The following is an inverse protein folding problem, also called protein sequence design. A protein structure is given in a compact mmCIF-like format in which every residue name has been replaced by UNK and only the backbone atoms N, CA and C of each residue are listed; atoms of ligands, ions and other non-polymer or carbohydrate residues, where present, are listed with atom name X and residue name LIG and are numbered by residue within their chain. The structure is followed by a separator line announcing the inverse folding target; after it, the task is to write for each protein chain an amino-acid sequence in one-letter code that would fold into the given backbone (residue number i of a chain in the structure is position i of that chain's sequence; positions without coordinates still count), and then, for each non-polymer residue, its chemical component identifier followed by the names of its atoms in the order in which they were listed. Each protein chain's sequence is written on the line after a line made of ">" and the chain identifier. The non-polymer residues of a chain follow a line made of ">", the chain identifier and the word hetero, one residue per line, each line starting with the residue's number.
data_IF_974679577526
#
_entry.id   IF_974679577526
#
_cell.length_a   1.000
_cell.length_b   1.000
_cell.length_c   1.000
_cell.angle_alpha   90.00
_cell.angle_beta   90.00
_cell.angle_gamma   90.00
#
_symmetry.space_group_name_H-M   'P 1'
#
loop_
_entity.id
_entity.type
_entity.pdbx_description
1 polymer ?
#
# COMPACT_ATOMS: atom_id res chain seq x y z
N UNK A 1 2.07 44.79 6.79
CA UNK A 1 2.88 43.90 5.42
C UNK A 1 1.93 42.88 5.43
N UNK A 2 1.34 42.38 4.52
CA UNK A 2 0.28 40.91 4.53
C UNK A 2 0.86 40.21 3.26
N UNK A 3 1.82 39.40 3.75
CA UNK A 3 2.35 38.24 3.19
C UNK A 3 1.26 37.84 1.90
N UNK A 4 1.18 38.43 0.53
CA UNK A 4 0.24 37.34 -0.56
C UNK A 4 0.59 36.37 -0.41
N UNK A 5 -0.36 35.14 -0.29
CA UNK A 5 0.04 33.82 -0.85
C UNK A 5 0.02 34.24 -2.36
N UNK A 6 1.54 33.97 -3.69
CA UNK A 6 1.58 33.70 -4.17
C UNK A 6 0.72 32.79 -4.83
N UNK A 7 -0.76 33.17 -5.43
CA UNK A 7 -1.45 31.65 -6.58
C UNK A 7 -0.29 31.59 -7.53
N UNK A 8 0.09 30.43 -7.57
CA UNK A 8 0.69 30.08 -8.70
C UNK A 8 -0.16 29.79 -9.59
N UNK A 9 -0.26 30.23 -10.80
CA UNK A 9 -0.54 29.70 -11.91
C UNK A 9 -0.95 29.01 -12.54
N UNK A 10 -1.79 27.95 -12.94
CA UNK A 10 -2.86 26.80 -12.95
C UNK A 10 -1.37 26.66 -14.36
N UNK A 11 -0.74 25.04 -14.76
CA UNK A 11 -0.53 24.78 -16.12
C UNK A 11 -1.27 25.11 -17.22
N UNK A 12 -0.72 25.67 -18.50
CA UNK A 12 -1.19 25.90 -19.53
C UNK A 12 -1.84 24.54 -20.07
N UNK A 13 -3.32 24.82 -20.63
CA UNK A 13 -4.08 23.76 -21.66
C UNK A 13 -3.30 22.52 -22.15
N UNK A 14 -2.40 23.16 -23.13
CA UNK A 14 -1.31 21.59 -23.99
C UNK A 14 -0.87 20.79 -22.79
N UNK A 15 -0.13 21.23 -21.48
CA UNK A 15 0.29 20.38 -20.76
C UNK A 15 -1.14 19.36 -20.19
N UNK A 16 -2.19 19.67 -20.02
CA UNK A 16 -2.84 19.09 -19.47
C UNK A 16 -3.41 17.55 -20.69
N UNK A 17 -3.64 18.07 -21.80
CA UNK A 17 -3.87 17.33 -22.98
C UNK A 17 -3.18 16.54 -23.32
N UNK A 18 -1.74 17.11 -23.09
CA UNK A 18 -0.16 16.06 -23.54
C UNK A 18 -0.34 14.77 -22.41
N UNK A 19 -0.66 15.68 -21.19
CA UNK A 19 -0.55 14.30 -19.93
C UNK A 19 -1.81 13.53 -19.80
N UNK A 20 -2.87 13.88 -20.24
CA UNK A 20 -3.90 13.01 -20.15
C UNK A 20 -3.86 12.06 -21.66
N UNK A 21 -3.39 12.23 -22.64
CA UNK A 21 -3.27 11.20 -23.51
C UNK A 21 -1.48 10.16 -23.30
N UNK A 22 -0.90 10.65 -22.53
CA UNK A 22 0.06 10.06 -21.82
C UNK A 22 -0.50 9.12 -21.01
N UNK A 23 -1.38 9.09 -20.09
CA UNK A 23 -2.31 8.44 -19.40
C UNK A 23 -3.20 7.57 -20.26
N UNK A 24 -3.58 7.94 -21.19
CA UNK A 24 -4.50 7.05 -22.17
C UNK A 24 -3.42 5.72 -22.45
N UNK A 25 -1.80 6.23 -22.70
CA UNK A 25 -1.49 5.34 -23.41
C UNK A 25 -0.58 4.40 -22.50
N UNK A 26 -0.71 4.45 -20.91
CA UNK A 26 -0.59 4.07 -19.89
C UNK A 26 -1.54 2.83 -19.37
N UNK A 27 -3.02 3.51 -19.16
CA UNK A 27 -3.97 2.70 -19.43
C UNK A 27 -4.57 3.61 -18.04
N UNK A 28 -6.43 3.71 -18.25
CA UNK A 28 -6.62 4.72 -16.86
C UNK A 28 -6.83 3.36 -15.85
N UNK A 29 -6.82 2.36 -16.30
CA UNK A 29 -7.51 1.13 -15.21
C UNK A 29 -5.88 1.41 -14.35
N UNK A 30 -5.25 1.92 -14.79
CA UNK A 30 -3.98 1.58 -13.50
C UNK A 30 -3.73 2.57 -13.43
N UNK A 31 -4.25 4.04 -13.64
CA UNK A 31 -4.14 5.27 -12.32
C UNK A 31 -4.91 5.01 -11.27
N UNK A 32 -4.50 5.21 -9.87
CA UNK A 32 -5.13 5.47 -8.75
C UNK A 32 -5.19 6.39 -8.40
N UNK A 33 -4.61 7.70 -8.43
CA UNK A 33 -4.41 8.77 -8.12
C UNK A 33 -3.56 9.83 -8.68
N UNK A 34 -4.05 10.88 -9.04
CA UNK A 34 -3.68 12.38 -9.72
C UNK A 34 -4.00 13.24 -8.66
N UNK A 35 -2.96 14.48 -8.66
CA UNK A 35 -3.61 15.41 -8.35
C UNK A 35 -4.17 16.42 -9.09
N UNK A 36 -4.99 17.78 -8.56
CA UNK A 36 -6.00 18.36 -9.66
C UNK A 36 -4.87 19.21 -10.49
N UNK A 37 -4.10 19.51 -10.03
CA UNK A 37 -3.00 20.09 -10.96
C UNK A 37 -1.52 19.01 -12.04
N UNK A 38 -2.35 17.67 -11.98
CA UNK A 38 -1.65 16.98 -12.81
C UNK A 38 0.02 16.86 -11.96
N UNK A 39 0.70 17.65 -11.14
CA UNK A 39 1.79 17.57 -10.55
C UNK A 39 2.46 16.28 -10.27
N UNK A 40 1.04 15.27 -9.30
CA UNK A 40 1.68 14.28 -8.83
C UNK A 40 0.59 13.07 -9.57
N UNK A 41 1.01 11.92 -10.35
CA UNK A 41 0.15 10.57 -10.49
C UNK A 41 0.95 9.22 -9.86
N UNK A 42 0.05 8.71 -9.45
CA UNK A 42 -0.04 7.30 -8.79
C UNK A 42 -0.41 6.29 -9.88
N UNK A 43 0.46 5.49 -10.02
CA UNK A 43 -0.03 3.91 -10.85
C UNK A 43 -0.01 2.50 -10.20
N UNK A 44 -1.11 1.67 -10.00
CA UNK A 44 -0.89 0.58 -9.89
C UNK A 44 -0.30 -0.45 -10.84
N UNK A 45 0.67 -1.37 -10.57
CA UNK A 45 1.57 -2.16 -11.39
C UNK A 45 1.85 -3.21 -10.60
N UNK A 46 1.57 -4.55 -11.22
CA UNK A 46 1.49 -6.21 -10.88
C UNK A 46 2.70 -6.34 -11.47
N UNK A 47 3.31 -6.77 -10.31
CA UNK A 47 4.56 -7.85 -11.04
C UNK A 47 4.66 -9.14 -11.39
N UNK A 48 5.58 -10.33 -11.55
CA UNK A 48 5.02 -11.08 -12.35
C UNK A 48 4.39 -12.36 -11.54
N UNK A 49 4.91 -12.41 -10.27
CA UNK A 49 3.73 -13.22 -9.23
C UNK A 49 2.41 -12.14 -8.91
N UNK A 50 1.87 -11.20 -9.29
CA UNK A 50 0.49 -10.91 -8.89
C UNK A 50 0.69 -9.75 -7.95
N UNK A 51 1.78 -9.41 -7.17
CA UNK A 51 1.90 -7.93 -6.40
C UNK A 51 1.47 -6.64 -6.85
N UNK A 52 0.90 -6.29 -6.40
CA UNK A 52 0.54 -4.70 -6.54
C UNK A 52 1.67 -3.79 -5.59
N UNK A 53 2.75 -2.91 -6.84
CA UNK A 53 3.44 -1.96 -6.27
C UNK A 53 2.31 -0.52 -6.20
N UNK A 54 2.53 0.52 -5.94
CA UNK A 54 2.03 1.57 -6.33
C UNK A 54 3.48 2.46 -6.74
N UNK A 55 3.14 3.23 -8.11
CA UNK A 55 4.56 3.70 -8.46
C UNK A 55 3.85 5.31 -8.48
N UNK A 56 4.53 6.17 -8.07
CA UNK A 56 4.22 7.67 -7.55
C UNK A 56 5.37 8.34 -8.58
N UNK A 57 4.88 9.26 -9.18
CA UNK A 57 5.40 10.08 -10.44
C UNK A 57 5.15 11.49 -10.28
N UNK A 58 6.22 12.10 -9.78
CA UNK A 58 5.75 13.41 -9.65
C UNK A 58 6.52 14.49 -11.00
N UNK A 59 5.45 14.59 -11.36
CA UNK A 59 5.94 15.86 -12.76
C UNK A 59 6.80 17.03 -12.23
N UNK A 60 7.86 17.45 -13.06
CA UNK A 60 8.66 19.11 -12.77
C UNK A 60 7.84 19.71 -13.68
N UNK A 61 7.58 20.80 -13.53
CA UNK A 61 7.18 22.24 -13.82
C UNK A 61 7.21 22.38 -15.61
N UNK A 62 8.74 22.28 -15.60
CA UNK A 62 8.88 22.06 -16.89
C UNK A 62 8.85 20.78 -18.05
N UNK A 63 7.94 19.91 -16.97
CA UNK A 63 8.23 18.70 -18.08
C UNK A 63 7.28 18.71 -19.50
N UNK A 64 8.17 18.17 -20.38
CA UNK A 64 9.06 16.81 -20.18
C UNK A 64 10.23 17.39 -20.34
N UNK A 65 11.21 18.42 -20.13
CA UNK A 65 12.53 19.00 -20.34
C UNK A 65 12.69 18.61 -19.04
N UNK A 66 12.85 18.18 -18.23
CA UNK A 66 13.30 17.22 -16.95
C UNK A 66 12.51 16.12 -16.62
N UNK A 67 13.48 15.13 -16.14
CA UNK A 67 13.00 13.68 -15.98
C UNK A 67 11.68 14.32 -14.71
N UNK A 68 10.76 12.91 -14.36
CA UNK A 68 9.97 12.98 -13.56
C UNK A 68 10.70 12.16 -12.14
N UNK A 69 10.36 12.59 -11.25
CA UNK A 69 10.75 11.76 -10.27
C UNK A 69 9.96 10.52 -9.34
N UNK A 70 10.52 9.33 -9.35
CA UNK A 70 9.65 8.49 -9.09
C UNK A 70 9.86 7.81 -7.37
N UNK A 71 8.77 7.36 -7.31
CA UNK A 71 8.95 6.72 -5.67
C UNK A 71 7.83 5.51 -5.70
N UNK A 72 8.24 4.41 -4.91
CA UNK A 72 7.69 3.23 -4.77
C UNK A 72 8.01 2.35 -3.76
N UNK A 73 6.88 1.55 -2.75
CA UNK A 73 7.67 0.72 -1.57
C UNK A 73 8.37 -0.16 -2.10
N UNK A 74 9.76 -0.19 -2.71
CA UNK A 74 11.04 -0.46 -3.40
C UNK A 74 11.79 -1.06 -2.50
N UNK A 75 13.20 -1.74 -2.53
CA UNK A 75 14.32 -1.97 -1.77
C UNK A 75 15.20 -0.46 -1.90
N UNK A 76 15.05 -0.67 -3.47
CA UNK A 76 15.96 1.08 -3.95
C UNK A 76 14.40 0.94 -5.31
N UNK A 77 15.25 2.61 -5.80
CA UNK A 77 14.58 2.68 -6.74
C UNK A 77 15.13 2.62 -8.49
N UNK A 78 14.43 2.73 -9.29
CA UNK A 78 16.07 2.44 -10.96
C UNK A 78 15.98 3.77 -11.08
N UNK A 79 16.94 4.18 -11.64
CA UNK A 79 17.50 5.22 -12.38
C UNK A 79 16.34 5.27 -13.53
N UNK A 80 15.87 6.12 -13.93
CA UNK A 80 15.06 6.07 -14.81
C UNK A 80 15.90 7.19 -16.21
N UNK A 81 15.56 6.26 -17.58
CA UNK A 81 16.37 6.73 -18.63
C UNK A 81 15.65 7.92 -18.99
N UNK A 82 15.56 9.18 -19.13
CA UNK A 82 15.24 10.16 -19.75
C UNK A 82 15.19 10.97 -21.00
N UNK A 83 14.61 11.52 -21.67
CA UNK A 83 14.85 12.38 -22.56
C UNK A 83 13.57 12.74 -22.91
N UNK A 84 13.92 14.22 -23.97
CA UNK A 84 12.47 15.22 -23.95
C UNK A 84 11.05 14.74 -24.78
N UNK A 85 11.56 13.60 -25.35
CA UNK A 85 10.67 12.63 -26.45
C UNK A 85 10.25 11.01 -25.21
N UNK A 86 10.33 11.24 -24.10
CA UNK A 86 10.00 10.45 -23.20
C UNK A 86 8.59 10.96 -22.67
N UNK A 87 7.42 9.43 -22.15
CA UNK A 87 6.56 9.58 -21.99
C UNK A 87 6.54 8.90 -20.78
N UNK A 88 5.48 8.93 -19.77
CA UNK A 88 4.88 7.98 -18.52
C UNK A 88 4.95 6.79 -18.73
N UNK A 89 4.47 6.27 -20.15
CA UNK A 89 4.87 4.51 -20.53
C UNK A 89 5.69 4.45 -20.34
N UNK A 90 6.89 4.98 -20.61
CA UNK A 90 8.18 4.89 -20.50
C UNK A 90 8.81 4.44 -18.73
N UNK A 91 8.54 5.36 -18.29
CA UNK A 91 8.53 4.69 -17.04
C UNK A 91 7.95 3.84 -16.18
N UNK A 92 6.62 3.82 -16.51
CA UNK A 92 6.48 2.32 -16.20
C UNK A 92 6.45 0.92 -16.77
N UNK A 93 7.45 1.06 -18.21
CA UNK A 93 7.75 -0.08 -18.49
C UNK A 93 9.33 0.04 -17.63
N UNK A 94 9.97 1.09 -17.59
CA UNK A 94 11.62 0.75 -16.58
C UNK A 94 11.14 0.38 -15.20
N UNK A 95 10.31 0.85 -14.84
CA UNK A 95 9.93 0.38 -13.60
C UNK A 95 9.12 -1.16 -13.35
N UNK A 96 8.31 -1.68 -14.74
CA UNK A 96 8.21 -3.08 -14.69
C UNK A 96 9.35 -3.61 -14.65
N UNK A 97 10.67 -3.55 -15.70
CA UNK A 97 11.85 -4.39 -15.38
C UNK A 97 12.79 -4.41 -14.41
N UNK A 98 12.22 -3.01 -13.59
CA UNK A 98 12.87 -2.76 -12.42
C UNK A 98 12.44 -4.17 -11.55
N UNK A 99 10.92 -3.87 -11.25
CA UNK A 99 10.14 -4.93 -10.63
C UNK A 99 10.53 -6.73 -10.71
N UNK A 100 10.89 -6.83 -12.18
CA UNK A 100 11.68 -7.79 -12.29
C UNK A 100 12.92 -8.66 -11.67
N UNK A 101 14.11 -7.55 -11.65
CA UNK A 101 15.16 -7.43 -10.88
C UNK A 101 15.19 -7.46 -9.59
N UNK A 102 13.97 -7.16 -8.88
CA UNK A 102 14.03 -7.51 -7.54
C UNK A 102 13.03 -9.00 -7.03
N UNK A 103 12.84 -9.59 -8.03
CA UNK A 103 11.52 -11.01 -7.90
C UNK A 103 12.74 -11.70 -6.59
N UNK A 104 13.70 -12.11 -6.98
CA UNK A 104 15.38 -12.83 -6.11
C UNK A 104 15.30 -12.23 -5.08
N UNK A 105 15.06 -11.08 -4.72
CA UNK A 105 15.13 -10.18 -3.35
C UNK A 105 13.79 -10.51 -2.34
N UNK A 106 12.42 -10.28 -2.70
CA UNK A 106 11.43 -10.81 -2.82
C UNK A 106 11.11 -12.26 -2.34
N UNK A 107 11.54 -12.94 -2.98
CA UNK A 107 11.68 -14.51 -2.92
C UNK A 107 12.31 -15.25 -1.49
N UNK A 108 13.59 -14.65 -1.36
CA UNK A 108 14.55 -14.38 -0.72
C UNK A 108 13.54 -13.84 0.69
N UNK A 109 13.39 -12.70 1.02
CA UNK A 109 12.87 -12.00 2.21
C UNK A 109 11.69 -12.99 3.03
N UNK A 110 10.41 -13.23 1.47
CA UNK A 110 9.95 -14.32 2.18
C UNK A 110 10.63 -16.02 2.94
N UNK A 111 11.12 -16.48 1.99
CA UNK A 111 12.23 -17.68 3.07
C UNK A 111 12.30 -17.51 3.93
N UNK A 112 13.22 -16.12 4.54
CA UNK A 112 13.57 -16.14 5.00
C UNK A 112 11.97 -15.93 6.68
N UNK A 113 11.07 -15.16 5.89
CA UNK A 113 9.77 -14.52 6.82
C UNK A 113 8.88 -15.89 7.20
N UNK A 114 8.84 -17.34 6.31
CA UNK A 114 8.16 -18.37 6.38
C UNK A 114 9.09 -19.09 7.14
N UNK A 115 10.36 -19.73 7.10
CA UNK A 115 10.65 -20.35 7.84
C UNK A 115 11.68 -19.96 9.47
N UNK A 116 11.42 -18.62 9.42
CA UNK A 116 12.30 -17.87 11.07
C UNK A 116 11.75 -17.06 11.56
N UNK A 117 12.25 -17.43 12.64
CA UNK A 117 11.32 -16.66 13.61
C UNK A 117 11.73 -15.29 14.04
N UNK A 118 10.63 -14.35 13.05
CA UNK A 118 10.99 -12.73 12.89
C UNK A 118 10.39 -12.36 14.01
N UNK A 119 11.31 -11.11 14.68
CA UNK A 119 11.16 -10.27 15.99
C UNK A 119 10.60 -8.69 15.68
N UNK A 120 11.38 -8.60 14.01
CA UNK A 120 10.76 -7.34 13.65
C UNK A 120 11.74 -7.26 12.39
N UNK A 121 10.69 -6.45 11.08
CA UNK A 121 9.31 -5.77 11.67
C UNK A 121 8.42 -7.00 11.42
N UNK A 122 7.15 -6.73 12.89
CA UNK A 122 6.11 -7.60 12.59
C UNK A 122 5.09 -7.53 11.25
N UNK A 123 5.23 -6.64 10.09
CA UNK A 123 4.74 -6.98 9.10
C UNK A 123 5.84 -5.94 8.15
N UNK A 124 6.51 -6.22 7.28
CA UNK A 124 7.57 -5.93 6.77
C UNK A 124 6.95 -5.20 5.24
N UNK A 125 7.61 -4.11 5.27
CA UNK A 125 6.84 -3.38 3.94
C UNK A 125 8.07 -4.50 2.45
N UNK A 126 7.97 -4.21 1.22
CA UNK A 126 8.34 -4.47 0.85
C UNK A 126 9.83 -3.55 0.00
N UNK A 127 9.96 -2.91 1.19
CA UNK A 127 11.22 -1.63 0.87
C UNK A 127 12.04 -2.41 1.89
N UNK A 128 11.81 -3.06 2.92
CA UNK A 128 12.23 -3.89 4.01
C UNK A 128 13.26 -4.49 3.68
N UNK A 129 14.77 -4.53 3.93
CA UNK A 129 15.77 -5.20 3.68
C UNK A 129 16.23 -5.76 4.76
N UNK A 130 15.74 -5.55 5.67
CA UNK A 130 16.64 -6.20 6.91
C UNK A 130 15.32 -7.07 7.79
N UNK A 131 16.11 -7.73 8.43
CA UNK A 131 15.06 -9.02 9.41
C UNK A 131 15.58 -9.07 10.76
N UNK A 132 15.25 -9.04 11.94
CA UNK A 132 15.54 -9.69 13.17
C UNK A 132 15.10 -10.86 13.42
N UNK A 133 15.86 -11.53 13.59
CA UNK A 133 15.76 -13.34 13.85
C UNK A 133 15.97 -13.65 14.97
N UNK A 134 14.96 -14.57 15.91
CA UNK A 134 15.35 -14.76 17.09
C UNK A 134 16.50 -16.11 16.49
N UNK A 135 17.23 -16.50 17.54
CA UNK A 135 18.16 -17.34 17.83
C UNK A 135 18.13 -18.32 19.11
N UNK A 136 17.05 -17.89 19.85
CA UNK A 136 17.40 -18.51 20.97
C UNK A 136 17.95 -18.12 22.14
N UNK A 137 18.04 -18.72 23.43
CA UNK A 137 18.77 -18.50 24.23
C UNK A 137 19.83 -17.00 24.41
N UNK A 138 18.03 -16.30 24.74
CA UNK A 138 18.36 -14.20 24.55
C UNK A 138 19.05 -13.74 23.56
N UNK A 139 19.05 -14.54 22.31
CA UNK A 139 19.99 -14.27 21.90
C UNK A 139 19.18 -13.37 19.96
N UNK A 140 19.63 -12.48 19.29
CA UNK A 140 19.28 -12.21 18.31
C UNK A 140 20.18 -12.01 16.96
N UNK A 141 19.46 -12.14 16.05
CA UNK A 141 20.00 -11.58 14.74
C UNK A 141 19.39 -10.81 13.56
N UNK A 142 20.31 -9.44 13.88
CA UNK A 142 19.56 -8.37 12.63
C UNK A 142 20.27 -8.87 11.42
N UNK A 143 19.44 -9.04 10.25
CA UNK A 143 20.24 -9.55 8.93
C UNK A 143 19.66 -8.82 7.77
N UNK A 144 20.68 -8.29 7.52
CA UNK A 144 20.49 -7.02 5.97
C UNK A 144 20.73 -7.91 4.92
N UNK A 145 19.47 -8.07 3.79
CA UNK A 145 19.51 -8.55 2.56
C UNK A 145 19.98 -7.69 2.13
N UNK A 146 21.26 -7.84 1.05
CA UNK A 146 21.68 -6.71 0.31
C UNK A 146 20.74 -6.75 -1.29
N UNK A 147 19.38 -5.92 -1.53
CA UNK A 147 18.85 -6.37 -2.73
C UNK A 147 19.12 -6.32 -4.01
N UNK A 148 20.00 -5.44 -4.38
CA UNK A 148 20.87 -5.39 -5.85
C UNK A 148 22.02 -6.84 -5.67
N UNK A 149 21.84 -7.34 -5.08
CA UNK A 149 22.22 -8.45 -4.70
C UNK A 149 22.20 -9.75 -4.14
N UNK A 150 21.11 -10.04 -3.94
CA UNK A 150 20.42 -10.18 -2.86
C UNK A 150 20.98 -12.07 -2.25
N UNK A 151 21.86 -12.83 -3.11
CA UNK A 151 22.62 -14.17 -2.67
C UNK A 151 24.08 -13.54 -2.29
N UNK A 152 24.73 -12.52 -2.39
CA UNK A 152 25.76 -12.07 -1.74
C UNK A 152 25.65 -12.50 0.00
N UNK A 153 26.85 -12.70 0.53
CA UNK A 153 26.66 -12.81 2.16
C UNK A 153 26.07 -11.68 2.73
N UNK A 154 25.25 -11.70 3.39
CA UNK A 154 24.19 -10.50 4.16
C UNK A 154 25.10 -10.23 5.37
N UNK A 155 24.65 -8.63 5.41
CA UNK A 155 25.53 -8.20 6.79
C UNK A 155 24.70 -8.54 8.27
N UNK A 156 25.53 -8.44 9.25
CA UNK A 156 24.95 -9.74 10.60
C UNK A 156 25.49 -8.58 12.28
N UNK A 157 24.20 -7.84 12.38
CA UNK A 157 24.26 -8.12 13.83
C UNK A 157 23.74 -8.71 14.64
N UNK A 158 24.96 -9.30 16.05
CA UNK A 158 24.14 -10.26 17.02
C UNK A 158 23.50 -9.26 18.41
N UNK A 159 22.93 -10.04 18.45
CA UNK A 159 22.66 -8.96 20.34
C UNK A 159 22.00 -10.51 21.45
N UNK A 160 22.47 -9.88 22.06
CA UNK A 160 22.81 -10.96 23.47
C UNK A 160 23.58 -11.31 24.40
N UNK A 161 24.33 -12.12 25.39
CA UNK A 161 25.30 -12.25 26.18
C UNK A 161 26.29 -12.27 25.30
N UNK A 162 27.36 -12.04 26.02
CA UNK A 162 28.89 -11.80 25.49
C UNK A 162 29.35 -13.13 24.70
N UNK A 163 29.37 -13.93 25.32
CA UNK A 163 29.87 -15.63 25.51
C UNK A 163 29.35 -16.41 24.17
N UNK A 164 27.68 -16.07 24.19
CA UNK A 164 27.30 -16.44 22.89
C UNK A 164 27.40 -15.83 21.58
N UNK A 165 27.08 -14.46 21.97
CA UNK A 165 27.18 -13.78 20.32
C UNK A 165 28.82 -13.77 19.92
N UNK A 166 30.21 -13.86 21.11
CA UNK A 166 31.15 -13.75 20.46
C UNK A 166 31.57 -15.43 19.50
N UNK A 167 30.78 -16.74 20.32
CA UNK A 167 30.85 -17.69 19.88
C UNK A 167 29.94 -17.57 18.18
N UNK A 168 28.80 -17.12 18.43
CA UNK A 168 28.33 -16.93 16.74
C UNK A 168 28.82 -16.44 15.67
N UNK A 169 29.77 -14.93 16.19
CA UNK A 169 30.78 -13.66 15.44
C UNK A 169 32.03 -14.89 14.84
N UNK A 170 32.53 -15.98 15.81
CA UNK A 170 33.33 -17.39 15.52
C UNK A 170 32.88 -17.80 14.31
N UNK A 171 31.77 -18.54 14.51
CA UNK A 171 31.00 -19.34 13.68
C UNK A 171 31.00 -18.84 12.13
N UNK A 172 30.26 -17.50 12.26
CA UNK A 172 29.89 -16.69 10.66
C UNK A 172 31.03 -16.76 10.00
N UNK A 173 32.04 -16.10 10.84
CA UNK A 173 33.27 -15.64 9.84
C UNK A 173 34.17 -16.78 9.37
N UNK A 174 34.30 -17.90 10.29
CA UNK A 174 34.69 -19.38 9.87
C UNK A 174 34.07 -19.92 8.70
N UNK A 175 32.76 -19.71 8.78
CA UNK A 175 31.63 -20.92 8.21
C UNK A 175 31.37 -19.51 6.78
N UNK A 176 31.68 -18.41 6.80
CA UNK A 176 31.37 -17.32 5.17
C UNK A 176 31.60 -18.31 4.22
N UNK A 177 32.78 -18.90 4.12
CA UNK A 177 33.04 -19.70 2.33
C UNK A 177 32.29 -20.64 2.14
N UNK A 178 31.10 -21.19 3.07
CA UNK A 178 30.24 -22.53 2.79
C UNK A 178 28.88 -21.52 2.09
N UNK A 179 28.61 -20.32 1.99
CA UNK A 179 27.52 -19.84 1.29
C UNK A 179 27.69 -19.85 -0.16
N UNK A 180 26.21 -20.73 -0.07
CA UNK A 180 26.13 -20.96 -1.53
C UNK A 180 24.96 -20.64 -2.21
N UNK A 181 24.40 -20.45 -3.52
CA UNK A 181 22.80 -20.35 -4.25
C UNK A 181 22.44 -22.14 -4.41
N UNK A 182 23.34 -22.99 -3.99
CA UNK A 182 22.28 -24.28 -4.16
C UNK A 182 21.70 -25.01 -2.70
N UNK A 183 21.51 -24.18 -1.83
CA UNK A 183 20.88 -24.59 -0.44
C UNK A 183 19.78 -23.12 -0.28
N UNK A 184 18.80 -23.68 0.56
CA UNK A 184 17.90 -22.27 0.86
C UNK A 184 18.48 -21.17 1.47
N UNK A 185 18.21 -20.14 1.82
CA UNK A 185 18.85 -18.99 2.17
C UNK A 185 18.66 -19.39 3.91
N UNK A 186 17.93 -19.79 4.39
CA UNK A 186 17.65 -20.05 6.08
C UNK A 186 18.84 -21.10 6.11
N UNK A 187 18.91 -22.32 5.44
CA UNK A 187 19.70 -23.52 5.81
C UNK A 187 21.06 -22.91 5.56
N UNK A 188 21.50 -21.90 4.74
CA UNK A 188 22.97 -21.06 5.08
C UNK A 188 22.65 -20.82 6.37
N UNK A 189 21.99 -20.01 6.51
CA UNK A 189 22.21 -18.61 7.81
C UNK A 189 22.10 -20.36 8.85
N UNK A 190 21.58 -21.21 9.12
CA UNK A 190 21.70 -22.28 10.25
C UNK A 190 23.22 -23.12 10.41
N UNK A 191 23.10 -23.23 8.74
CA UNK A 191 25.05 -23.66 8.62
C UNK A 191 26.18 -22.55 8.81
N UNK A 192 26.15 -21.33 8.62
CA UNK A 192 26.89 -20.50 9.13
C UNK A 192 27.35 -20.18 11.00
N UNK A 193 25.77 -20.31 11.23
CA UNK A 193 25.82 -20.32 13.03
C UNK A 193 26.22 -21.31 13.42
N UNK A 194 25.97 -22.78 13.00
CA UNK A 194 26.40 -23.99 13.49
C UNK A 194 25.10 -23.95 14.56
N UNK A 195 23.61 -23.62 14.25
CA UNK A 195 23.11 -23.57 15.27
C UNK A 195 21.41 -23.84 14.60
N UNK A 196 21.00 -24.77 15.02
CA UNK A 196 19.02 -25.18 14.71
C UNK A 196 18.29 -23.65 14.66
N UNK A 197 18.15 -22.85 13.74
CA UNK A 197 17.20 -21.96 13.75
C UNK A 197 15.95 -21.99 14.55
N UNK A 198 15.10 -21.36 15.43
CA UNK A 198 13.61 -21.74 15.51
C UNK A 198 12.97 -21.11 14.47
N UNK A 199 12.06 -22.50 14.23
CA UNK A 199 11.19 -21.51 13.17
C UNK A 199 9.79 -20.56 13.63
N UNK A 200 9.22 -20.29 12.78
CA UNK A 200 8.21 -19.39 13.58
C UNK A 200 7.12 -20.27 14.51
N UNK A 201 7.12 -19.80 15.44
CA UNK A 201 5.74 -20.54 16.50
C UNK A 201 4.67 -20.85 15.44
N UNK A 202 4.42 -21.98 15.39
CA UNK A 202 2.94 -22.50 14.69
C UNK A 202 2.54 -22.63 15.59
N UNK A 203 2.24 -21.99 16.33
CA UNK A 203 1.02 -21.73 17.12
C UNK A 203 0.31 -23.14 16.94
N UNK A 204 0.33 -23.91 17.71
CA UNK A 204 -0.25 -25.54 17.43
C UNK A 204 -1.27 -25.27 18.79
N UNK A 205 -2.37 -24.23 18.28
CA UNK A 205 -3.91 -24.28 18.14
C UNK A 205 -3.90 -25.38 17.08
N UNK A 206 -4.08 -26.37 17.35
CA UNK A 206 -5.52 -27.07 17.70
C UNK A 206 -6.23 -25.86 17.96
N UNK A 207 -6.74 -25.70 17.01
CA UNK A 207 -8.10 -24.60 16.53
C UNK A 207 -7.04 -23.16 16.03
N UNK A 208 -6.52 -23.37 14.88
CA UNK A 208 -6.53 -22.20 13.89
C UNK A 208 -8.24 -22.29 13.67
N UNK A 209 -8.64 -21.63 14.17
CA UNK A 209 -10.02 -20.59 14.50
C UNK A 209 -10.01 -19.49 13.73
N UNK A 210 -9.88 -19.54 11.86
CA UNK A 210 -9.63 -18.57 11.41
C UNK A 210 -10.68 -17.76 11.99
N UNK A 211 -10.16 -16.04 12.59
CA UNK A 211 -10.76 -15.66 13.30
C UNK A 211 -12.08 -15.10 12.25
N UNK A 212 -13.04 -14.98 12.12
CA UNK A 212 -14.13 -14.94 11.57
C UNK A 212 -14.64 -13.48 12.07
N UNK A 213 -15.58 -12.94 11.15
CA UNK A 213 -15.53 -11.52 12.52
C UNK A 213 -16.56 -11.91 12.72
N UNK A 214 -16.80 -11.20 14.23
CA UNK A 214 -18.07 -11.65 14.85
C UNK A 214 -19.30 -11.42 14.52
N UNK A 215 -19.49 -10.43 13.70
CA UNK A 215 -20.78 -10.08 13.00
C UNK A 215 -21.20 -10.80 11.69
N UNK A 216 -20.61 -10.71 10.57
CA UNK A 216 -20.93 -11.14 9.61
C UNK A 216 -20.31 -12.72 9.29
N UNK A 217 -19.50 -13.67 10.53
CA UNK A 217 -18.88 -14.57 10.05
C UNK A 217 -17.99 -15.29 8.84
N UNK A 218 -17.84 -13.60 8.21
CA UNK A 218 -17.08 -14.15 6.94
C UNK A 218 -15.66 -13.78 7.28
N UNK A 219 -14.30 -14.26 7.17
CA UNK A 219 -12.76 -14.18 6.96
C UNK A 219 -12.45 -12.88 5.98
N UNK A 220 -13.29 -12.78 5.47
CA UNK A 220 -12.93 -10.80 4.36
C UNK A 220 -14.49 -10.99 3.54
N UNK A 221 -14.19 -9.71 3.84
CA UNK A 221 -15.11 -8.67 3.04
C UNK A 221 -15.06 -9.87 1.52
N UNK A 222 -16.42 -9.69 1.20
CA UNK A 222 -16.65 -9.67 -0.94
C UNK A 222 -15.76 -8.44 -1.30
N UNK A 223 -15.47 -8.95 -2.18
CA UNK A 223 -15.02 -8.22 -3.78
C UNK A 223 -16.21 -7.55 -4.39
N UNK A 224 -16.58 -6.01 -3.85
CA UNK A 224 -17.60 -5.50 -4.17
C UNK A 224 -17.34 -3.65 -4.57
N UNK A 225 -18.27 -2.85 -5.41
CA UNK A 225 -17.52 -1.71 -5.58
C UNK A 225 -18.80 -0.88 -4.27
N UNK A 226 -19.56 -1.94 -3.30
CA UNK A 226 -19.70 -1.41 -2.58
C UNK A 226 -19.32 -0.97 -1.20
N UNK A 227 -18.33 -1.69 -1.03
CA UNK A 227 -17.33 -2.08 0.15
C UNK A 227 -16.40 -1.22 0.17
N UNK A 228 -16.53 -0.27 -1.03
CA UNK A 228 -15.30 0.65 -1.03
C UNK A 228 -13.59 0.45 -0.53
N UNK A 229 -13.30 0.94 -0.25
CA UNK A 229 -11.63 1.00 0.27
C UNK A 229 -11.05 -0.68 0.93
N UNK A 230 -12.54 -1.46 2.44
CA UNK A 230 -12.65 -2.35 2.10
C UNK A 230 -13.11 -3.72 1.65
N UNK A 231 -13.34 -3.64 0.78
CA UNK A 231 -13.46 -4.48 -0.47
C UNK A 231 -12.18 -6.03 -0.49
N UNK A 232 -12.50 -6.60 0.06
CA UNK A 232 -11.62 -7.78 0.49
C UNK A 232 -11.25 -7.96 1.54
N UNK A 233 -11.14 -7.00 2.97
CA UNK A 233 -10.21 -6.54 3.83
C UNK A 233 -10.83 -8.10 4.91
N UNK A 234 -9.75 -8.43 5.72
CA UNK A 234 -9.66 -8.84 6.80
C UNK A 234 -10.28 -8.29 8.25
N UNK A 235 -10.70 -9.14 9.03
CA UNK A 235 -11.61 -8.38 10.61
C UNK A 235 -10.05 -7.50 11.07
N UNK A 236 -10.10 -6.09 11.10
CA UNK A 236 -9.16 -4.91 10.99
C UNK A 236 -9.42 -4.57 12.72
N UNK A 237 -10.73 -4.76 13.46
CA UNK A 237 -10.88 -3.94 14.90
C UNK A 237 -11.02 -5.78 16.19
N UNK A 238 -10.19 -5.38 16.78
CA UNK A 238 -10.41 -6.26 18.03
C UNK A 238 -11.16 -5.95 19.38
N UNK A 239 -11.59 -6.39 20.23
CA UNK A 239 -12.25 -5.80 21.56
C UNK A 239 -11.43 -5.73 22.35
N UNK A 240 -11.05 -4.66 22.86
CA UNK A 240 -9.85 -4.76 24.23
C UNK A 240 -10.30 -5.18 25.41
N UNK A 241 -11.62 -5.92 25.71
CA UNK A 241 -11.73 -6.86 26.83
C UNK A 241 -11.05 -7.81 26.57
N UNK A 242 -9.74 -8.65 27.12
CA UNK A 242 -9.12 -9.42 27.43
C UNK A 242 -10.18 -10.80 27.29
N UNK A 243 -11.15 -10.81 28.17
CA UNK A 243 -12.40 -12.05 28.12
C UNK A 243 -12.88 -12.07 26.89
N UNK A 244 -13.12 -10.97 26.12
CA UNK A 244 -13.56 -11.13 24.90
C UNK A 244 -12.91 -11.83 23.67
N UNK A 245 -12.06 -10.82 23.58
CA UNK A 245 -11.06 -10.61 22.49
C UNK A 245 -11.82 -10.64 21.11
N UNK A 246 -12.89 -10.98 20.77
CA UNK A 246 -13.54 -10.90 19.51
C UNK A 246 -13.29 -9.82 18.25
N UNK A 247 -12.92 -10.03 17.29
CA UNK A 247 -12.15 -9.87 16.00
C UNK A 247 -14.08 -9.08 15.41
N UNK A 248 -13.90 -7.86 14.51
CA UNK A 248 -14.79 -7.58 13.83
C UNK A 248 -13.95 -6.66 12.42
N UNK A 249 -15.05 -7.04 11.37
CA UNK A 249 -14.29 -5.78 10.36
C UNK A 249 -15.19 -4.41 10.74
N UNK A 250 -14.39 -3.72 10.92
CA UNK A 250 -14.99 -1.85 11.37
C UNK A 250 -15.38 -1.37 10.53
N UNK A 251 -15.99 -2.02 9.41
CA UNK A 251 -17.13 -1.91 8.61
C UNK A 251 -18.47 -2.47 9.08
N UNK A 252 -18.32 -3.69 9.51
CA UNK A 252 -19.65 -4.44 9.82
C UNK A 252 -19.45 -3.96 11.43
N UNK A 253 -18.28 -3.34 12.07
CA UNK A 253 -18.81 -3.32 13.69
C UNK A 253 -19.48 -1.28 13.74
N UNK A 254 -18.83 -0.85 12.67
CA UNK A 254 -19.74 0.15 12.42
C UNK A 254 -21.49 0.68 12.17
N UNK A 255 -21.59 -0.02 10.89
CA UNK A 255 -23.27 -0.57 10.99
C UNK A 255 -24.00 -0.92 11.58
N UNK A 256 -23.37 -2.07 12.24
CA UNK A 256 -24.09 -2.68 14.03
C UNK A 256 -24.18 -1.44 15.03
N UNK A 257 -23.44 -0.48 15.04
CA UNK A 257 -22.87 0.43 15.73
C UNK A 257 -24.08 1.58 15.42
N UNK A 258 -24.34 1.79 14.00
CA UNK A 258 -25.19 2.86 13.80
C UNK A 258 -26.91 2.15 14.09
N UNK A 259 -26.82 0.84 13.74
CA UNK A 259 -28.40 0.39 14.28
C UNK A 259 -29.03 0.57 15.17
N UNK A 260 -27.61 0.84 16.52
CA UNK A 260 -28.10 0.80 17.48
C UNK A 260 -28.48 2.19 17.96
N UNK A 261 -29.63 2.49 18.90
CA UNK A 261 -30.20 3.69 19.34
C UNK A 261 -29.58 4.41 20.64
N UNK A 262 -28.77 3.98 21.23
CA UNK A 262 -27.98 4.38 22.43
C UNK A 262 -26.27 4.54 22.23
N UNK A 263 -26.02 4.56 20.57
CA UNK A 263 -24.54 4.54 20.00
C UNK A 263 -24.80 5.98 20.20
N UNK A 264 -23.58 6.85 20.75
CA UNK A 264 -22.92 8.03 20.68
C UNK A 264 -21.80 8.08 19.80
N UNK A 265 -22.05 9.28 18.78
CA UNK A 265 -21.04 9.93 17.86
C UNK A 265 -20.67 11.06 18.21
N UNK A 266 -19.33 11.09 18.53
CA UNK A 266 -17.87 12.17 18.25
C UNK A 266 -17.69 12.34 17.53
N UNK A 267 -17.61 13.79 16.72
CA UNK A 267 -16.49 13.74 15.55
C UNK A 267 -16.96 12.37 14.77
N UNK A 268 -15.59 11.97 13.87
CA UNK A 268 -15.95 10.53 13.06
C UNK A 268 -15.24 9.44 13.98
N UNK A 269 -16.19 9.54 15.24
CA UNK A 269 -15.79 8.16 15.83
C UNK A 269 -16.90 8.04 16.55
N UNK A 270 -17.80 6.11 16.34
CA UNK A 270 -19.18 6.16 16.98
C UNK A 270 -18.50 5.41 18.43
N UNK A 271 -19.27 5.72 19.46
CA UNK A 271 -18.79 5.22 20.58
C UNK A 271 -20.28 4.33 20.84
N UNK A 272 -19.99 2.83 21.48
CA UNK A 272 -20.71 1.80 22.12
C UNK A 272 -20.54 0.92 22.58
N UNK A 273 -21.22 -0.44 22.29
CA UNK A 273 -20.95 -1.67 23.15
C UNK A 273 -20.43 -2.53 22.69
N UNK A 274 -19.86 -3.60 22.42
CA UNK A 274 -19.07 -4.29 21.93
C UNK A 274 -20.37 -5.54 22.00
N UNK A 275 -20.93 -6.08 20.22
CA UNK A 275 -22.49 -6.88 20.87
C UNK A 275 -21.84 -8.51 21.49
N UNK A 276 -20.83 -8.45 22.30
CA UNK A 276 -20.60 -10.13 22.96
C UNK A 276 -20.49 -9.84 24.15
N UNK A 277 -19.13 -8.81 24.74
CA UNK A 277 -19.34 -8.38 26.27
C UNK A 277 -20.33 -7.04 26.54
N UNK A 278 -20.65 -6.37 25.76
CA UNK A 278 -21.73 -5.41 26.11
C UNK A 278 -20.09 -4.36 26.90
N UNK A 279 -19.28 -4.58 26.85
CA UNK A 279 -17.63 -3.35 27.30
C UNK A 279 -17.86 -2.33 26.12
N UNK A 280 -17.23 -1.35 26.68
CA UNK A 280 -17.42 0.07 25.03
C UNK A 280 -16.31 -0.36 24.42
N UNK A 281 -16.92 0.38 23.31
CA UNK A 281 -16.13 0.11 21.76
C UNK A 281 -16.06 1.15 21.36
N UNK A 282 -14.61 1.95 20.44
CA UNK A 282 -14.74 3.40 19.56
C UNK A 282 -14.29 2.67 17.88
N UNK A 283 -15.12 3.30 17.10
CA UNK A 283 -15.16 2.73 15.83
C UNK A 283 -15.05 4.05 15.16
N UNK A 284 -13.83 3.94 14.07
CA UNK A 284 -13.95 5.46 13.32
C UNK A 284 -14.81 5.17 12.21
N UNK A 285 -15.42 6.15 11.60
CA UNK A 285 -16.38 6.34 10.69
C UNK A 285 -16.05 7.10 9.35
N UNK A 286 -14.85 7.29 9.23
CA UNK A 286 -13.67 7.84 8.45
C UNK A 286 -14.57 8.00 6.52
N UNK A 287 -14.96 9.25 6.58
CA UNK A 287 -14.22 9.76 5.23
C UNK A 287 -14.33 11.45 5.52
N UNK A 288 -12.74 11.63 5.63
CA UNK A 288 -12.10 12.74 6.01
C UNK A 288 -10.63 13.04 5.64
N UNK A 289 -10.03 12.52 4.61
CA UNK A 289 -8.92 13.10 4.27
C UNK A 289 -7.99 14.63 4.48
N UNK A 290 -7.90 14.53 5.84
CA UNK A 290 -7.22 15.54 6.47
C UNK A 290 -5.37 14.77 6.58
N UNK A 291 -4.29 14.86 5.52
CA UNK A 291 -3.25 14.87 5.63
C UNK A 291 -2.59 15.67 6.71
N UNK A 292 -1.75 15.12 7.80
CA UNK A 292 -0.79 16.19 8.18
C UNK A 292 0.55 16.06 7.09
N UNK A 293 0.53 17.72 7.14
CA UNK A 293 1.68 18.13 6.62
C UNK A 293 2.69 18.14 7.49
N UNK A 294 4.18 17.81 7.52
CA UNK A 294 5.15 17.97 8.21
C UNK A 294 6.29 19.12 7.54
N UNK A 295 6.01 20.28 7.88
CA UNK A 295 6.78 20.89 6.96
C UNK A 295 8.55 21.38 7.58
N UNK A 296 9.41 21.68 6.78
CA UNK A 296 10.68 21.66 6.92
C UNK A 296 11.50 22.46 7.88
N UNK A 297 10.19 22.85 8.99
CA UNK A 297 10.54 23.51 10.34
C UNK A 297 9.83 22.96 11.67
N UNK A 298 9.52 22.13 12.00
CA UNK A 298 8.86 21.05 12.84
C UNK A 298 8.77 22.04 13.73
N UNK A 299 7.17 22.31 13.12
CA UNK A 299 5.81 23.08 14.02
C UNK A 299 4.58 22.48 13.24
N UNK A 300 3.82 22.29 14.42
CA UNK A 300 2.80 21.60 14.17
C UNK A 300 1.68 22.34 13.90
N UNK A 301 0.92 23.00 12.83
CA UNK A 301 -0.10 23.96 12.50
C UNK A 301 -1.67 23.43 12.12
N UNK A 302 -2.74 23.33 12.87
CA UNK A 302 -4.36 22.87 12.60
C UNK A 302 -4.83 23.75 11.84
N UNK A 303 -4.84 23.25 10.16
CA UNK A 303 -5.72 24.28 9.02
C UNK A 303 -7.71 23.55 9.27
N UNK A 304 -7.95 24.14 10.59
CA UNK A 304 -9.87 24.27 10.20
C UNK A 304 -10.20 24.33 8.95
N UNK A 305 -10.82 23.17 7.77
CA UNK A 305 -11.68 24.54 7.14
C UNK A 305 -13.49 23.90 7.49
N UNK A 306 -14.26 24.96 7.83
CA UNK A 306 -15.31 25.24 8.34
C UNK A 306 -15.77 24.74 6.99
N UNK A 307 -17.31 23.80 7.11
CA UNK A 307 -17.60 23.18 6.45
C UNK A 307 -19.32 23.79 6.50
N UNK A 308 -19.51 25.18 5.91
CA UNK A 308 -21.13 25.06 5.47
C UNK A 308 -21.30 24.95 4.85
N UNK A 309 -22.50 23.77 4.41
CA UNK A 309 -23.52 23.18 3.68
C UNK A 309 -24.35 24.36 3.25
N UNK A 310 -25.26 24.87 1.87
CA UNK A 310 -25.39 23.01 1.44
C UNK A 310 -25.38 22.30 -0.06
N UNK A 311 -26.12 21.14 -0.15
CA UNK A 311 -26.16 20.84 -1.63
C UNK A 311 -26.83 21.52 -2.43
N UNK A 312 -25.44 21.90 -3.73
CA UNK A 312 -25.91 22.06 -4.56
C UNK A 312 -25.28 20.83 -5.67
N UNK A 313 -26.71 20.31 -6.35
CA UNK A 313 -26.61 19.40 -7.66
C UNK A 313 -26.02 20.38 -8.48
N UNK A 314 -24.76 20.15 -8.70
CA UNK A 314 -24.24 20.20 -10.09
C UNK A 314 -24.64 19.61 -11.42
N UNK A 315 -25.22 20.66 -11.72
CA UNK A 315 -25.60 20.39 -13.76
C UNK A 315 -24.05 20.97 -13.72
N UNK A 316 -23.28 19.81 -14.41
CA UNK A 316 -22.79 20.27 -15.62
C UNK A 316 -22.38 21.47 -16.38
N UNK A 317 -21.95 22.34 -16.50
CA UNK A 317 -21.56 23.19 -17.51
C UNK A 317 -21.41 22.72 -18.30
N UNK A 318 -22.44 23.11 -19.76
CA UNK A 318 -22.33 22.70 -21.07
C UNK A 318 -21.44 23.07 -21.97
N UNK A 319 -20.29 23.97 -21.65
CA UNK A 319 -19.23 24.50 -22.26
C UNK A 319 -18.13 23.63 -22.20
N UNK A 320 -17.62 22.75 -21.49
CA UNK A 320 -16.80 21.73 -21.79
C UNK A 320 -16.87 20.22 -22.73
N UNK A 321 -18.62 19.98 -22.96
CA UNK A 321 -18.39 18.96 -23.51
C UNK A 321 -18.60 19.20 -24.94
N UNK A 322 -18.35 20.52 -25.36
CA UNK A 322 -18.85 21.05 -26.90
C UNK A 322 -17.55 20.27 -27.15
N UNK A 323 -16.15 20.90 -27.03
CA UNK A 323 -14.66 20.50 -27.60
C UNK A 323 -14.62 18.61 -27.69
N UNK A 324 -15.29 18.04 -26.60
CA UNK A 324 -15.21 16.33 -26.57
C UNK A 324 -16.02 15.76 -27.82
N UNK A 325 -17.17 16.29 -28.08
CA UNK A 325 -18.12 15.77 -29.30
C UNK A 325 -17.51 16.43 -30.55
N UNK A 326 -16.98 17.84 -31.26
CA UNK A 326 -16.37 17.89 -31.97
C UNK A 326 -14.85 16.87 -32.55
N UNK A 327 -14.11 16.67 -31.49
CA UNK A 327 -13.17 15.46 -31.75
C UNK A 327 -13.69 14.22 -31.90
N UNK A 328 -14.72 13.55 -31.44
CA UNK A 328 -15.04 12.37 -32.16
C UNK A 328 -15.84 12.00 -33.31
N UNK A 329 -16.72 13.30 -33.89
CA UNK A 329 -17.48 13.52 -35.07
C UNK A 329 -16.70 13.66 -36.46
N UNK A 330 -15.47 14.03 -36.24
CA UNK A 330 -14.38 13.98 -37.40
C UNK A 330 -13.56 12.68 -38.28
N UNK A 331 -13.61 11.56 -37.49
CA UNK A 331 -13.32 10.67 -38.10
C UNK A 331 -14.52 9.34 -37.78
N UNK A 332 -15.31 9.33 -38.94
CA UNK A 332 -16.46 8.27 -38.82
C UNK A 332 -17.17 8.14 -39.14
N UNK A 333 -17.57 8.50 -41.00
CA UNK A 333 -18.77 8.28 -41.75
C UNK A 333 -19.71 7.34 -41.86
N UNK A 334 -20.86 7.14 -41.45
CA UNK A 334 -21.75 6.48 -42.02
C UNK A 334 -21.79 4.77 -41.60
N UNK A 335 -22.55 4.04 -40.66
CA UNK A 335 -23.92 3.76 -41.73
C UNK A 335 -25.14 3.33 -39.87
N UNK A 336 -25.95 3.69 -40.15
CA UNK A 336 -27.31 2.63 -39.88
C UNK A 336 -26.92 1.72 -38.43
N UNK A 337 -28.25 2.44 -37.43
CA UNK A 337 -29.31 1.74 -37.02
C UNK A 337 -29.79 0.50 -36.57
N UNK A 338 -29.67 0.07 -34.94
CA UNK A 338 -30.94 -0.45 -34.64
C UNK A 338 -30.47 -0.38 -33.42
N UNK A 339 -31.73 -0.09 -32.57
CA UNK A 339 -31.98 0.22 -31.12
C UNK A 339 -32.83 -1.20 -30.49
N UNK A 340 -32.55 -2.21 -29.80
CA UNK A 340 -33.28 -2.57 -28.94
C UNK A 340 -33.45 -2.19 -27.23
N UNK A 341 -34.13 -2.02 -27.24
CA UNK A 341 -34.77 -2.07 -25.67
C UNK A 341 -35.13 -2.84 -25.40
N UNK A 342 -34.25 -2.93 -24.02
CA UNK A 342 -34.56 -4.01 -22.67
C UNK A 342 -34.52 -3.48 -21.59
N UNK A 343 -36.21 -3.48 -20.83
CA UNK A 343 -36.48 -2.98 -19.80
C UNK A 343 -36.33 -4.62 -18.68
N UNK A 344 -35.44 -3.96 -17.93
CA UNK A 344 -35.61 -5.13 -16.27
C UNK A 344 -36.03 -4.31 -15.64
N UNK A 345 -37.27 -4.78 -14.94
CA UNK A 345 -38.36 -4.49 -13.82
C UNK A 345 -37.54 -4.87 -12.60
N UNK A 346 -37.47 -3.52 -11.30
CA UNK A 346 -37.15 -4.35 -10.09
C UNK A 346 -38.42 -4.64 -9.48
N UNK A 347 -38.11 -5.83 -8.41
CA UNK A 347 -39.38 -6.36 -7.78
C UNK A 347 -38.70 -6.53 -6.50
N UNK A 348 -39.40 -5.97 -5.48
CA UNK A 348 -39.40 -5.96 -3.91
C UNK A 348 -38.29 -7.02 -3.27
#
# INVERSE_FOLDING_TARGET
>A
MEQGSRQELPPPAPFYRSIFSEIEEVGWEHLVRSEEDLSSLSFRILDKNGRAHILEIALPRNYPESAPSIAADVPYICDIEWSKSSKLKNIVQQFREHLQKLQEFWSIMEDIDRNLWILDPKQPSLATSYRQICLGNDCSLLLNVYARNAWSLPECRFFGPDSTVNLLRNNWRKNSRKWTKDKHFHENLAILLETTLPRPHTVSNKNDEQVDCGICYAQYLPVDDEFGDNSGSAPDYTCENLSCSRAFHTVCLRDWLRSITTTRQSFDVLFGNCPYCSEPVAVKVSVLKGYLFMNRQNRISLVTLRTQKPFILFFFPITAFKSMNEFKQSRGGLQTSQQHTIRTTIRF
#
